data_IF_048759069158
#
_entry.id   IF_048759069158
#
_cell.length_a   1.000
_cell.length_b   1.000
_cell.length_c   1.000
_cell.angle_alpha   90.00
_cell.angle_beta   90.00
_cell.angle_gamma   90.00
#
_symmetry.space_group_name_H-M   'P 1'
#
loop_
_entity.id
_entity.type
_entity.pdbx_description
1 polymer ?
#
# COMPACT_ATOMS: atom_id res chain seq x y z
N UNK A 1 -20.90 -14.83 3.20
CA UNK A 1 -19.98 -13.90 1.86
C UNK A 1 -19.80 -15.12 0.57
N UNK A 2 -20.07 -13.91 -0.55
CA UNK A 2 -19.39 -15.22 -1.77
C UNK A 2 -18.08 -14.35 -1.55
N UNK A 3 -17.78 -15.99 -2.63
CA UNK A 3 -16.24 -16.10 -2.69
C UNK A 3 -16.15 -16.69 -4.29
N UNK A 4 -15.48 -15.88 -4.93
CA UNK A 4 -14.81 -16.02 -6.51
C UNK A 4 -14.26 -17.39 -6.72
N UNK A 5 -14.58 -18.10 -7.21
CA UNK A 5 -13.56 -19.90 -7.52
C UNK A 5 -12.95 -20.09 -9.01
N UNK A 6 -13.81 -18.70 -9.93
CA UNK A 6 -13.12 -18.67 -10.90
C UNK A 6 -13.66 -17.50 -11.70
N UNK A 7 -13.34 -17.73 -13.51
CA UNK A 7 -14.31 -16.64 -14.08
C UNK A 7 -13.76 -17.58 -15.51
N UNK A 8 -14.67 -17.46 -16.28
CA UNK A 8 -14.46 -17.82 -18.11
C UNK A 8 -15.44 -16.86 -18.44
N UNK A 9 -14.31 -16.31 -19.70
CA UNK A 9 -14.96 -15.08 -20.74
C UNK A 9 -15.66 -16.00 -21.59
N UNK A 10 -16.75 -15.59 -21.81
CA UNK A 10 -18.22 -15.39 -23.22
C UNK A 10 -18.01 -14.71 -24.57
N UNK A 11 -18.62 -15.24 -25.72
CA UNK A 11 -18.57 -14.25 -26.83
C UNK A 11 -19.17 -13.06 -26.09
N UNK A 12 -19.77 -12.40 -25.07
CA UNK A 12 -20.86 -11.40 -24.75
C UNK A 12 -20.47 -10.81 -23.51
N UNK A 13 -19.83 -11.37 -23.21
CA UNK A 13 -19.45 -11.44 -21.51
C UNK A 13 -18.31 -12.41 -20.42
N UNK A 14 -18.71 -12.31 -19.50
CA UNK A 14 -17.60 -13.19 -18.60
C UNK A 14 -18.82 -13.97 -17.46
N UNK A 15 -18.43 -15.00 -17.11
CA UNK A 15 -18.91 -15.66 -16.46
C UNK A 15 -18.32 -16.15 -14.86
N UNK A 16 -18.37 -15.90 -13.92
CA UNK A 16 -18.12 -15.67 -12.31
C UNK A 16 -19.11 -16.98 -11.81
N UNK A 17 -18.29 -18.16 -11.77
CA UNK A 17 -18.19 -18.57 -10.54
C UNK A 17 -18.04 -18.79 -8.92
N UNK A 18 -18.83 -19.06 -8.67
CA UNK A 18 -18.51 -19.18 -7.07
C UNK A 18 -18.33 -20.34 -6.29
N UNK A 19 -17.65 -19.91 -4.86
CA UNK A 19 -17.32 -21.48 -4.64
C UNK A 19 -18.60 -22.07 -3.88
N UNK A 20 -19.56 -21.41 -4.08
CA UNK A 20 -20.93 -22.36 -3.84
C UNK A 20 -21.72 -22.73 -5.36
N UNK A 21 -20.89 -22.63 -6.11
CA UNK A 21 -21.47 -23.51 -7.37
C UNK A 21 -22.32 -22.80 -8.63
N UNK A 22 -22.62 -21.42 -7.72
CA UNK A 22 -23.94 -20.44 -8.12
C UNK A 22 -22.87 -19.60 -9.77
N UNK A 23 -23.49 -19.28 -10.49
CA UNK A 23 -22.66 -18.62 -11.64
C UNK A 23 -23.62 -17.20 -11.87
N UNK A 24 -22.14 -16.70 -12.18
CA UNK A 24 -23.19 -14.86 -12.20
C UNK A 24 -22.32 -14.78 -13.58
N UNK A 25 -23.53 -14.00 -14.72
CA UNK A 25 -23.36 -13.77 -15.70
C UNK A 25 -23.06 -12.24 -15.86
N UNK A 26 -22.09 -11.57 -16.45
CA UNK A 26 -21.97 -10.32 -16.81
C UNK A 26 -21.45 -9.97 -17.59
N UNK A 27 -21.98 -8.18 -18.41
CA UNK A 27 -20.91 -8.02 -19.42
C UNK A 27 -19.55 -7.43 -19.56
N UNK A 28 -18.84 -7.18 -18.03
CA UNK A 28 -17.95 -6.91 -17.57
C UNK A 28 -17.70 -7.91 -16.39
N UNK A 29 -16.42 -8.11 -15.95
CA UNK A 29 -15.99 -8.64 -14.48
C UNK A 29 -14.59 -7.37 -14.32
N UNK A 30 -15.13 -6.99 -12.91
CA UNK A 30 -14.01 -6.37 -12.52
C UNK A 30 -13.31 -6.89 -11.00
N UNK A 31 -11.95 -7.14 -11.17
CA UNK A 31 -11.16 -7.82 -9.95
C UNK A 31 -10.82 -6.88 -9.36
N UNK A 32 -11.42 -6.88 -8.19
CA UNK A 32 -11.34 -6.29 -7.01
C UNK A 32 -11.02 -6.56 -5.59
N UNK A 33 -10.54 -7.97 -5.53
CA UNK A 33 -10.45 -9.02 -4.61
C UNK A 33 -9.22 -8.92 -3.78
N UNK A 34 -8.56 -7.87 -4.32
CA UNK A 34 -7.63 -8.30 -3.50
C UNK A 34 -6.10 -8.54 -3.87
N UNK A 35 -4.96 -9.04 -2.89
CA UNK A 35 -3.79 -9.37 -3.64
C UNK A 35 -3.36 -10.71 -4.03
N UNK A 36 -4.51 -11.39 -3.43
CA UNK A 36 -4.34 -12.89 -3.78
C UNK A 36 -5.77 -12.76 -4.31
N UNK A 37 -5.69 -12.32 -5.34
CA UNK A 37 -7.31 -12.16 -6.64
C UNK A 37 -7.53 -13.83 -7.26
N UNK A 38 -8.40 -14.41 -7.67
CA UNK A 38 -8.83 -15.43 -7.69
C UNK A 38 -9.24 -15.43 -9.33
N UNK A 39 -9.94 -14.07 -9.53
CA UNK A 39 -10.50 -13.58 -10.57
C UNK A 39 -9.05 -12.95 -11.55
N UNK A 40 -8.27 -12.39 -10.99
CA UNK A 40 -6.78 -12.12 -11.61
C UNK A 40 -6.41 -13.81 -11.76
N UNK A 41 -6.44 -14.47 -11.60
CA UNK A 41 -5.21 -15.85 -11.60
C UNK A 41 -6.30 -16.86 -12.45
N UNK A 42 -7.81 -16.43 -12.43
CA UNK A 42 -7.96 -17.59 -13.32
C UNK A 42 -8.63 -16.92 -15.14
N UNK A 43 -8.14 -15.85 -14.61
CA UNK A 43 -7.91 -15.21 -16.24
C UNK A 43 -6.69 -15.19 -16.67
N UNK A 44 -5.44 -15.68 -16.73
CA UNK A 44 -4.28 -16.50 -16.47
C UNK A 44 -3.67 -14.63 -16.78
N UNK A 45 -3.62 -13.76 -15.80
CA UNK A 45 -3.31 -12.50 -16.07
C UNK A 45 -1.86 -12.44 -14.86
N UNK A 46 -0.49 -12.20 -15.48
CA UNK A 46 0.61 -12.57 -14.11
C UNK A 46 0.45 -11.33 -13.15
N UNK A 47 0.89 -11.94 -12.18
CA UNK A 47 1.28 -10.64 -11.08
C UNK A 47 2.17 -10.69 -10.94
N UNK A 48 3.48 -9.97 -11.58
CA UNK A 48 5.25 -10.33 -11.40
C UNK A 48 5.31 -9.25 -10.45
N UNK A 49 6.36 -9.12 -9.91
CA UNK A 49 6.65 -8.58 -8.91
C UNK A 49 7.97 -9.34 -8.36
N UNK A 50 8.73 -8.68 -7.35
CA UNK A 50 9.86 -8.97 -5.98
C UNK A 50 8.97 -9.45 -4.82
N UNK A 51 8.97 -10.40 -4.35
CA UNK A 51 8.52 -10.05 -3.21
C UNK A 51 10.17 -9.81 -2.51
N UNK A 52 9.61 -8.76 -2.31
CA UNK A 52 10.82 -7.34 -1.87
C UNK A 52 11.43 -7.70 -0.46
N UNK A 53 12.56 -8.01 -0.10
CA UNK A 53 13.08 -8.40 1.25
C UNK A 53 12.66 -9.09 2.16
N UNK A 54 13.17 -10.39 3.07
CA UNK A 54 12.48 -10.56 4.23
C UNK A 54 12.31 -10.22 5.19
N UNK A 55 11.38 -8.67 4.96
CA UNK A 55 11.73 -7.80 6.15
C UNK A 55 9.83 -8.20 6.50
N UNK A 56 9.83 -8.36 7.87
CA UNK A 56 8.48 -8.09 8.84
C UNK A 56 8.50 -6.68 9.27
N UNK A 57 6.87 -6.18 9.35
CA UNK A 57 7.24 -5.11 9.77
C UNK A 57 6.08 -5.64 10.96
N UNK A 58 5.65 -5.10 12.38
CA UNK A 58 4.93 -4.71 13.07
C UNK A 58 3.49 -3.28 12.83
N UNK A 59 2.81 -4.06 13.12
CA UNK A 59 1.70 -2.61 13.00
C UNK A 59 1.37 -2.89 14.45
N UNK A 60 1.03 -1.98 15.21
CA UNK A 60 0.37 -2.01 16.91
C UNK A 60 -0.36 -0.33 16.83
N UNK A 61 -1.99 -0.21 16.36
CA UNK A 61 -2.87 0.78 17.38
C UNK A 61 -2.67 0.83 18.87
N UNK A 62 -2.28 2.49 19.06
CA UNK A 62 -1.97 2.32 20.55
C UNK A 62 -2.74 3.55 21.29
N UNK A 63 -2.64 3.60 22.34
CA UNK A 63 -2.84 4.76 23.61
C UNK A 63 -1.63 4.88 23.76
N UNK A 64 -1.53 6.19 23.69
CA UNK A 64 -0.02 7.23 24.35
C UNK A 64 -0.31 8.34 25.33
N UNK A 65 0.27 8.38 26.55
CA UNK A 65 0.28 9.20 27.30
C UNK A 65 1.30 10.45 27.08
N UNK A 66 1.08 11.15 27.22
CA UNK A 66 2.16 12.24 26.82
C UNK A 66 3.26 12.62 25.07
N UNK A 67 3.98 13.38 25.10
CA UNK A 67 4.99 13.42 23.98
C UNK A 67 5.09 13.27 22.65
N UNK A 68 3.96 12.85 21.95
CA UNK A 68 3.92 13.20 20.74
C UNK A 68 3.08 13.95 20.11
N UNK A 69 3.27 14.52 19.06
CA UNK A 69 2.34 15.96 17.72
C UNK A 69 1.16 14.58 17.36
N UNK A 70 0.11 15.40 17.81
CA UNK A 70 -0.99 14.59 17.40
C UNK A 70 -1.69 15.44 15.60
N UNK A 71 -1.02 16.00 15.15
CA UNK A 71 -1.45 16.67 13.75
C UNK A 71 -0.26 16.35 12.85
N UNK A 72 0.56 15.23 12.77
CA UNK A 72 0.98 14.97 11.51
C UNK A 72 1.55 13.36 12.26
N UNK A 73 2.19 12.96 11.02
CA UNK A 73 2.45 11.39 10.85
C UNK A 73 4.44 11.91 11.23
N UNK A 74 4.71 11.11 11.83
CA UNK A 74 6.31 11.34 12.38
C UNK A 74 7.24 9.82 11.68
N UNK A 75 8.18 9.94 11.14
CA UNK A 75 9.27 9.39 10.62
C UNK A 75 10.49 9.61 11.23
N UNK A 76 10.64 8.24 12.35
CA UNK A 76 11.93 8.34 12.99
C UNK A 76 13.03 7.28 12.30
N UNK A 77 13.93 8.24 11.60
CA UNK A 77 15.08 7.39 11.02
C UNK A 77 16.16 6.83 12.26
N UNK A 78 15.90 6.04 12.78
CA UNK A 78 16.61 5.41 14.43
C UNK A 78 18.17 5.11 13.39
N UNK A 79 19.05 4.18 14.21
CA UNK A 79 20.15 3.32 14.09
C UNK A 79 19.65 2.04 14.26
N UNK A 80 18.29 1.45 14.90
CA UNK A 80 18.13 0.35 15.22
C UNK A 80 16.95 -0.12 14.45
N UNK A 81 16.79 1.46 13.21
CA UNK A 81 15.88 1.07 11.72
C UNK A 81 14.88 1.77 12.10
N UNK A 82 13.66 1.84 11.26
CA UNK A 82 13.04 3.03 11.08
C UNK A 82 11.26 2.88 11.98
N UNK A 83 10.85 3.75 12.77
CA UNK A 83 9.83 4.08 13.51
C UNK A 83 8.69 5.01 12.63
N UNK A 84 7.59 4.78 12.35
CA UNK A 84 6.64 5.66 12.02
C UNK A 84 5.54 5.53 13.14
N UNK A 85 5.20 6.78 13.49
CA UNK A 85 4.16 7.42 14.56
C UNK A 85 3.30 7.49 13.55
N UNK A 86 1.53 7.59 13.20
CA UNK A 86 0.75 8.28 13.23
C UNK A 86 -0.21 8.31 13.89
N UNK A 87 -1.08 9.88 14.01
CA UNK A 87 -2.00 9.61 15.10
C UNK A 87 -3.32 9.12 13.98
N UNK A 88 -4.40 8.63 14.81
CA UNK A 88 -5.31 8.32 14.44
C UNK A 88 -6.38 9.32 15.20
N UNK A 89 -7.91 9.12 14.17
CA UNK A 89 -9.04 9.86 14.31
C UNK A 89 -9.35 9.97 15.67
N UNK A 90 -9.53 8.87 16.24
CA UNK A 90 -9.90 8.37 17.83
C UNK A 90 -8.75 8.72 18.58
N UNK A 91 -7.69 9.17 18.48
CA UNK A 91 -6.52 10.00 19.47
C UNK A 91 -5.60 9.09 20.19
N UNK A 92 -5.99 7.80 19.10
CA UNK A 92 -4.94 6.75 19.57
C UNK A 92 -3.60 6.75 18.17
N UNK A 93 -2.40 6.08 18.23
CA UNK A 93 -1.36 6.54 17.54
C UNK A 93 -1.41 5.24 16.70
N UNK A 94 -0.94 4.97 15.43
CA UNK A 94 -0.41 3.91 14.58
C UNK A 94 0.98 4.09 14.49
N UNK A 95 1.51 2.73 15.43
CA UNK A 95 2.98 2.62 15.46
C UNK A 95 3.46 1.29 14.08
N UNK A 96 3.85 1.59 13.25
CA UNK A 96 5.11 0.57 12.12
C UNK A 96 6.44 0.79 12.44
N UNK A 97 6.67 -0.66 12.44
CA UNK A 97 8.22 -0.34 12.30
C UNK A 97 8.87 -1.86 11.80
N UNK A 98 9.71 -1.61 11.15
CA UNK A 98 10.42 -3.21 10.62
C UNK A 98 10.96 -3.60 11.45
N UNK A 99 11.20 -5.42 11.64
CA UNK A 99 11.27 -5.70 12.66
C UNK A 99 11.97 -7.49 11.84
N UNK A 100 13.25 -7.70 13.09
CA UNK A 100 13.23 -8.84 12.24
C UNK A 100 12.28 -10.01 13.02
N UNK A 101 11.88 -9.76 14.01
CA UNK A 101 10.43 -11.23 14.37
C UNK A 101 9.37 -10.23 14.54
N UNK A 102 8.23 -10.37 14.01
CA UNK A 102 6.91 -9.59 14.48
C UNK A 102 5.67 -10.68 15.27
N UNK A 103 5.89 -10.02 16.55
CA UNK A 103 4.75 -10.77 17.14
C UNK A 103 3.72 -10.87 16.93
N UNK A 104 2.92 -11.58 16.48
CA UNK A 104 1.05 -11.93 16.13
C UNK A 104 0.89 -10.74 17.00
N UNK A 105 0.43 -10.84 18.11
CA UNK A 105 -0.15 -9.94 19.09
C UNK A 105 1.36 -9.10 19.88
N UNK A 106 1.32 -7.73 19.46
CA UNK A 106 2.14 -6.96 20.04
C UNK A 106 1.33 -6.44 21.56
N UNK A 107 2.37 -6.14 22.39
CA UNK A 107 2.03 -6.24 24.13
C UNK A 107 1.98 -4.43 23.88
N UNK A 108 1.70 -4.10 25.17
CA UNK A 108 2.12 -2.83 25.36
C UNK A 108 4.12 -2.90 26.07
N UNK A 109 4.11 -3.87 26.62
CA UNK A 109 5.86 -3.48 26.47
C UNK A 109 6.71 -3.58 25.24
N UNK A 110 6.02 -4.54 24.83
CA UNK A 110 6.98 -4.31 22.80
C UNK A 110 6.64 -3.06 22.57
N UNK A 111 5.56 -2.72 22.45
CA UNK A 111 5.27 -1.11 21.15
C UNK A 111 5.78 -0.42 22.51
N UNK A 112 5.82 -0.25 23.50
CA UNK A 112 7.04 0.38 24.64
C UNK A 112 8.75 0.20 23.82
N UNK A 113 8.83 -0.49 23.86
CA UNK A 113 10.27 -0.80 23.42
C UNK A 113 10.69 -0.46 22.35
N UNK A 114 9.84 -0.07 21.25
CA UNK A 114 9.99 0.31 20.07
C UNK A 114 10.11 1.71 19.91
N UNK A 115 8.98 2.11 20.86
CA UNK A 115 8.79 4.01 20.96
C UNK A 115 10.17 4.29 21.41
N UNK A 116 10.90 3.70 22.54
CA UNK A 116 12.08 3.93 23.36
C UNK A 116 12.99 3.82 23.01
N UNK A 117 13.06 2.61 21.73
CA UNK A 117 14.25 2.62 21.13
C UNK A 117 14.52 3.31 19.91
N UNK A 118 13.81 3.48 19.42
CA UNK A 118 13.03 3.87 17.84
C UNK A 118 12.55 5.66 17.63
N UNK A 119 12.08 6.05 18.45
CA UNK A 119 11.16 7.25 18.56
C UNK A 119 12.18 7.94 19.06
N UNK A 120 11.69 9.48 19.56
CA UNK A 120 12.18 10.49 20.15
C UNK A 120 12.88 10.36 21.10
N UNK A 121 14.64 10.90 21.17
CA UNK A 121 15.71 10.62 22.23
C UNK A 121 14.98 10.94 23.99
N UNK A 122 14.46 12.27 23.53
CA UNK A 122 13.75 13.03 25.00
C UNK A 122 12.21 12.76 24.70
N UNK A 123 11.47 11.73 24.75
CA UNK A 123 10.34 11.69 25.06
C UNK A 123 9.60 11.22 26.65
N UNK A 124 8.22 12.05 26.94
CA UNK A 124 7.35 11.19 28.02
C UNK A 124 6.71 10.52 27.81
N UNK A 125 6.63 10.00 26.31
CA UNK A 125 5.37 9.30 25.93
C UNK A 125 5.66 7.84 26.17
N UNK A 126 4.14 7.47 26.98
CA UNK A 126 4.05 6.23 27.15
C UNK A 126 2.98 5.58 26.95
N UNK A 127 3.51 4.59 26.38
CA UNK A 127 1.84 3.88 25.62
C UNK A 127 1.18 2.95 27.36
N UNK A 128 0.22 3.31 27.20
CA UNK A 128 -0.65 3.06 27.93
C UNK A 128 -1.79 1.51 27.58
N UNK A 129 -1.71 0.98 26.55
CA UNK A 129 -2.88 0.32 25.69
C UNK A 129 -2.11 -0.30 23.99
N UNK A 130 -2.56 -1.39 23.87
CA UNK A 130 -2.60 -1.72 22.49
C UNK A 130 -4.25 -1.84 22.20
N UNK A 131 -4.58 -1.28 21.00
CA UNK A 131 -5.96 -1.15 21.00
C UNK A 131 -6.12 -2.56 20.07
N UNK A 132 -5.08 -2.48 18.73
CA UNK A 132 -4.81 -3.72 17.83
C UNK A 132 -3.21 -4.12 17.58
N UNK A 133 -3.00 -5.31 16.79
CA UNK A 133 -1.91 -5.01 16.23
C UNK A 133 -1.58 -6.19 15.19
N UNK A 134 -1.02 -6.26 14.75
CA UNK A 134 -0.58 -7.56 13.52
C UNK A 134 0.65 -7.07 13.27
N UNK A 135 0.81 -8.32 12.10
CA UNK A 135 2.31 -8.14 11.31
C UNK A 135 1.71 -8.61 9.99
N UNK A 136 2.62 -7.81 9.27
CA UNK A 136 2.69 -7.80 7.85
C UNK A 136 3.75 -7.77 7.10
N UNK A 137 3.81 -8.96 5.70
CA UNK A 137 5.16 -8.12 5.06
C UNK A 137 4.83 -7.45 3.73
N UNK A 138 5.94 -6.87 3.09
CA UNK A 138 5.52 -6.19 1.79
C UNK A 138 5.78 -6.93 0.62
N UNK A 139 4.71 -6.74 -0.23
CA UNK A 139 5.03 -7.77 -1.70
C UNK A 139 4.23 -6.16 -2.22
N UNK A 140 5.66 -6.10 -3.67
CA UNK A 140 5.53 -4.76 -4.55
C UNK A 140 5.36 -5.92 -5.58
N UNK A 141 4.02 -6.26 -6.21
CA UNK A 141 3.53 -6.06 -7.67
C UNK A 141 2.98 -5.58 -8.28
N UNK A 142 3.05 -5.85 -9.70
CA UNK A 142 2.38 -5.29 -10.75
C UNK A 142 1.55 -6.03 -11.54
N UNK A 143 0.64 -6.39 -12.07
CA UNK A 143 -0.68 -7.18 -13.15
C UNK A 143 0.70 -6.84 -14.36
N UNK A 144 0.92 -8.15 -15.27
CA UNK A 144 1.14 -7.58 -16.10
C UNK A 144 0.77 -6.65 -17.36
N UNK A 145 -1.17 -6.99 -17.33
CA UNK A 145 -1.81 -6.56 -17.65
C UNK A 145 -3.38 -6.19 -16.97
N UNK A 146 -4.13 -4.56 -17.50
CA UNK A 146 -5.24 -4.33 -16.15
C UNK A 146 -6.40 -5.27 -16.92
N UNK A 147 -6.29 -5.35 -18.17
CA UNK A 147 -7.35 -5.89 -19.08
C UNK A 147 -7.18 -7.34 -19.86
N UNK A 148 -8.03 -8.10 -19.81
CA UNK A 148 -8.59 -8.77 -20.67
C UNK A 148 -9.62 -8.87 -21.35
N UNK A 149 -9.88 -8.38 -22.42
CA UNK A 149 -11.23 -8.42 -23.07
C UNK A 149 -12.35 -8.01 -21.50
N UNK A 150 -13.06 -8.80 -21.79
CA UNK A 150 -14.10 -8.27 -20.38
C UNK A 150 -13.49 -8.29 -18.60
N UNK A 151 -12.67 -8.85 -18.51
CA UNK A 151 -12.07 -8.99 -17.58
C UNK A 151 -11.22 -7.58 -16.90
N UNK A 152 -11.33 -6.53 -16.25
CA UNK A 152 -10.36 -5.72 -15.78
C UNK A 152 -9.84 -5.90 -14.66
N UNK A 153 -9.20 -5.12 -14.03
CA UNK A 153 -8.58 -5.38 -12.53
C UNK A 153 -7.98 -4.39 -12.08
N UNK A 154 -8.37 -3.75 -10.71
CA UNK A 154 -8.42 -2.68 -9.80
C UNK A 154 -7.88 -2.66 -8.62
N UNK A 155 -6.98 -2.02 -8.21
CA UNK A 155 -7.03 -1.62 -6.39
C UNK A 155 -5.56 -2.64 -6.26
N UNK A 156 -5.84 -3.55 -4.85
CA UNK A 156 -4.70 -4.52 -4.93
C UNK A 156 -4.46 -5.81 -5.62
N UNK A 157 -5.53 -6.01 -6.30
CA UNK A 157 -5.73 -7.51 -7.58
C UNK A 157 -4.98 -6.92 -8.90
N UNK A 158 -4.80 -5.36 -9.06
CA UNK A 158 -3.90 -4.98 -9.98
C UNK A 158 -2.55 -4.79 -9.59
N UNK A 159 -2.38 -4.18 -8.26
CA UNK A 159 -0.79 -3.90 -8.06
C UNK A 159 -0.97 -3.76 -6.19
N UNK A 160 0.26 -4.15 -5.86
CA UNK A 160 0.70 -4.27 -4.61
C UNK A 160 1.84 -3.37 -4.43
N UNK A 161 2.05 -2.75 -3.02
CA UNK A 161 3.81 -2.20 -3.05
C UNK A 161 3.77 -2.12 -1.34
N UNK A 162 4.73 -1.39 -1.09
CA UNK A 162 5.24 -1.04 0.47
C UNK A 162 4.02 0.21 0.66
N UNK A 163 4.14 0.30 1.94
CA UNK A 163 3.00 1.21 2.78
C UNK A 163 4.04 2.79 2.95
N UNK A 164 5.28 2.48 2.27
CA UNK A 164 6.06 3.68 2.23
C UNK A 164 5.87 4.75 1.21
N UNK A 165 5.36 5.96 1.74
CA UNK A 165 4.43 7.21 1.12
C UNK A 165 3.21 7.08 0.83
N UNK A 166 2.51 6.06 1.83
CA UNK A 166 1.07 6.29 2.14
C UNK A 166 -0.20 6.25 0.53
N UNK A 167 0.59 5.44 -0.36
CA UNK A 167 -0.54 6.00 -1.45
C UNK A 167 -1.23 4.45 -2.25
N UNK A 168 -0.72 3.80 -1.68
CA UNK A 168 -1.49 2.10 -1.83
C UNK A 168 -3.36 2.62 -1.91
N UNK A 169 -3.94 3.49 -0.78
CA UNK A 169 -5.13 3.14 -1.06
C UNK A 169 -5.70 4.18 -2.00
N UNK A 170 -5.23 5.43 -2.27
CA UNK A 170 -5.11 6.60 -3.00
C UNK A 170 -5.12 6.38 -4.32
N UNK A 171 -4.30 5.02 -4.80
CA UNK A 171 -4.02 4.87 -6.28
C UNK A 171 -5.39 3.69 -6.70
N UNK A 172 -5.66 2.59 -5.33
CA UNK A 172 -6.83 1.97 -5.71
C UNK A 172 -8.29 3.13 -5.79
N UNK A 173 -8.70 3.76 -5.28
CA UNK A 173 -9.83 4.98 -5.39
C UNK A 173 -9.16 5.59 -7.07
N UNK A 174 -8.17 5.79 -7.23
CA UNK A 174 -7.87 6.75 -8.25
C UNK A 174 -7.90 5.23 -9.77
N UNK A 175 -7.94 4.09 -10.01
CA UNK A 175 -8.44 3.30 -10.78
C UNK A 175 -9.60 3.07 -10.38
N UNK A 176 -11.05 3.17 -9.06
CA UNK A 176 -11.76 2.71 -9.49
C UNK A 176 -12.44 4.02 -10.07
N UNK A 177 -12.18 5.16 -10.10
CA UNK A 177 -12.71 6.64 -10.47
C UNK A 177 -12.78 6.32 -11.92
N UNK A 178 -11.65 6.25 -12.41
CA UNK A 178 -11.09 6.51 -13.58
C UNK A 178 -12.29 4.52 -14.27
N UNK A 179 -11.95 3.64 -14.02
CA UNK A 179 -12.24 2.40 -14.57
C UNK A 179 -13.81 2.88 -14.39
N UNK A 180 -14.32 3.57 -13.52
CA UNK A 180 -15.72 3.75 -13.35
C UNK A 180 -16.45 4.47 -14.68
N UNK A 181 -15.88 5.20 -15.09
CA UNK A 181 -16.55 6.27 -16.22
C UNK A 181 -15.59 5.51 -17.31
N UNK A 182 -15.10 4.86 -17.43
CA UNK A 182 -14.75 3.79 -18.90
C UNK A 182 -15.75 3.02 -19.00
N UNK A 183 -16.12 2.11 -17.98
CA UNK A 183 -17.48 1.19 -17.84
C UNK A 183 -18.55 1.81 -17.96
N UNK A 184 -18.59 3.10 -17.69
CA UNK A 184 -20.13 3.52 -17.90
C UNK A 184 -19.99 4.20 -19.76
N UNK A 185 -19.19 4.28 -20.05
CA UNK A 185 -19.24 4.74 -21.69
C UNK A 185 -18.86 3.15 -22.32
N UNK A 186 -18.61 2.36 -22.09
CA UNK A 186 -18.39 0.88 -22.74
C UNK A 186 -19.97 0.53 -22.79
N UNK A 187 -20.45 0.32 -21.54
CA UNK A 187 -22.20 -0.06 -21.25
C UNK A 187 -22.64 0.95 -22.14
N UNK A 188 -22.74 2.23 -22.56
CA UNK A 188 -23.56 2.71 -23.20
C UNK A 188 -23.39 3.14 -24.42
N UNK A 189 -21.94 3.01 -25.10
CA UNK A 189 -22.11 3.50 -26.47
C UNK A 189 -21.32 2.28 -27.24
N UNK A 190 -20.96 1.00 -26.37
CA UNK A 190 -20.30 -0.18 -27.20
C UNK A 190 -18.51 0.23 -27.48
N UNK A 191 -18.24 1.43 -27.05
CA UNK A 191 -16.45 1.66 -27.37
C UNK A 191 -16.04 1.62 -25.70
N UNK A 192 -15.23 0.20 -26.48
CA UNK A 192 -14.18 0.08 -25.23
C UNK A 192 -12.98 0.68 -24.97
N UNK A 193 -12.69 2.00 -26.15
CA UNK A 193 -10.86 2.58 -26.03
C UNK A 193 -10.80 3.08 -24.85
N UNK A 194 -11.76 3.55 -24.18
CA UNK A 194 -11.33 4.24 -22.18
C UNK A 194 -11.40 3.51 -21.64
N UNK A 195 -11.71 2.21 -21.76
CA UNK A 195 -11.37 0.71 -20.86
C UNK A 195 -9.48 0.11 -21.23
N UNK A 196 -9.46 0.20 -22.27
CA UNK A 196 -7.61 0.18 -23.03
C UNK A 196 -6.92 1.06 -22.37
N UNK A 197 -6.98 2.78 -22.81
CA UNK A 197 -6.63 3.90 -22.03
C UNK A 197 -6.52 3.36 -20.23
N UNK A 198 -7.17 3.47 -19.90
CA UNK A 198 -7.66 2.86 -18.09
C UNK A 198 -6.65 1.90 -17.93
N UNK A 199 -6.60 0.60 -18.96
CA UNK A 199 -5.57 -0.55 -18.34
C UNK A 199 -3.98 -0.03 -19.08
N UNK A 200 -3.95 0.93 -19.75
CA UNK A 200 -2.61 1.25 -19.80
C UNK A 200 -1.96 2.18 -18.97
N UNK A 201 -2.90 3.51 -18.97
CA UNK A 201 -2.56 4.38 -18.04
C UNK A 201 -2.44 4.14 -16.68
N UNK A 202 -3.24 3.44 -16.14
CA UNK A 202 -3.45 3.29 -14.48
C UNK A 202 -2.46 2.04 -13.96
N UNK A 203 -2.06 1.10 -15.52
CA UNK A 203 -0.87 0.30 -15.28
C UNK A 203 0.75 0.97 -15.09
N UNK A 204 0.68 2.24 -15.95
CA UNK A 204 1.71 2.98 -16.01
C UNK A 204 2.27 3.31 -14.43
N UNK A 205 1.33 4.27 -14.21
CA UNK A 205 1.17 4.68 -12.78
C UNK A 205 1.52 4.33 -11.68
N UNK A 206 0.84 2.96 -11.82
CA UNK A 206 1.19 1.78 -10.69
C UNK A 206 2.67 1.43 -10.81
N UNK A 207 3.31 1.06 -11.56
CA UNK A 207 4.62 0.63 -12.15
C UNK A 207 5.46 2.30 -11.82
N UNK A 208 5.41 3.63 -11.60
CA UNK A 208 5.99 5.02 -11.04
C UNK A 208 5.73 4.59 -9.94
N UNK A 209 4.67 4.44 -8.74
CA UNK A 209 3.90 4.03 -7.72
C UNK A 209 5.13 3.06 -6.83
N UNK A 210 4.93 2.24 -7.19
CA UNK A 210 5.61 1.21 -6.64
C UNK A 210 7.17 1.23 -6.67
N UNK A 211 7.44 1.90 -7.64
CA UNK A 211 9.31 2.23 -8.03
C UNK A 211 9.50 3.11 -7.03
N UNK A 212 9.03 4.03 -6.41
CA UNK A 212 9.25 4.97 -5.93
C UNK A 212 8.58 4.79 -4.45
N UNK A 213 7.71 3.83 -4.08
CA UNK A 213 7.43 2.97 -2.63
C UNK A 213 9.05 2.15 -2.61
N UNK A 214 9.19 1.49 -3.47
CA UNK A 214 10.47 0.45 -3.53
C UNK A 214 11.78 1.73 -2.53
N UNK A 215 11.92 2.85 -3.86
CA UNK A 215 13.28 3.66 -3.06
C UNK A 215 13.34 4.13 -1.70
N UNK A 216 11.74 4.39 -1.35
CA UNK A 216 11.51 4.63 0.18
C UNK A 216 12.21 3.62 0.99
N UNK A 217 11.50 2.54 0.98
CA UNK A 217 11.36 1.29 1.44
C UNK A 217 13.24 1.14 1.72
N UNK A 218 13.57 0.76 0.59
CA UNK A 218 14.92 0.77 0.44
C UNK A 218 15.56 1.64 1.38
N UNK A 219 15.56 3.16 1.47
CA UNK A 219 16.10 4.63 1.47
C UNK A 219 16.28 4.41 3.58
N UNK A 220 14.21 3.69 3.75
CA UNK A 220 14.11 4.00 5.44
C UNK A 220 14.64 2.35 5.76
N UNK A 221 14.43 1.13 5.16
CA UNK A 221 15.52 0.03 5.49
C UNK A 221 16.60 -0.51 5.19
N UNK A 222 17.50 0.96 5.05
CA UNK A 222 18.89 0.85 4.75
C UNK A 222 19.68 -0.25 5.86
N UNK A 223 20.67 -1.04 5.38
CA UNK A 223 21.44 -1.71 6.31
C UNK A 223 22.22 -0.89 7.56
N UNK A 224 22.10 -1.30 8.54
CA UNK A 224 22.58 -0.97 9.77
C UNK A 224 23.89 -0.16 9.55
N UNK A 225 25.36 -0.57 8.75
CA UNK A 225 26.51 0.04 8.86
C UNK A 225 26.38 1.43 7.93
N UNK A 226 25.12 1.35 6.92
CA UNK A 226 25.55 3.02 6.49
C UNK A 226 23.77 3.88 6.77
N UNK A 227 23.18 3.22 7.83
CA UNK A 227 22.50 4.02 8.22
C UNK A 227 22.61 5.39 9.10
N UNK A 228 23.76 5.59 9.90
CA UNK A 228 24.72 6.83 9.73
C UNK A 228 24.71 8.01 9.21
N UNK A 229 25.34 7.33 7.96
CA UNK A 229 26.09 8.30 6.78
C UNK A 229 24.92 8.79 5.93
N UNK A 230 23.36 8.25 5.83
CA UNK A 230 22.12 7.63 5.56
C UNK A 230 21.16 9.15 6.05
N UNK A 231 21.40 8.91 7.75
CA UNK A 231 20.85 10.16 8.38
C UNK A 231 21.58 11.46 8.30
N UNK A 232 23.00 11.81 8.09
CA UNK A 232 23.60 12.75 7.70
C UNK A 232 23.25 13.29 6.68
N UNK A 233 22.74 12.74 5.72
CA UNK A 233 22.85 12.91 3.89
C UNK A 233 21.61 13.54 4.25
N UNK A 234 20.52 12.50 4.53
CA UNK A 234 18.99 13.52 5.19
C UNK A 234 18.82 14.84 6.04
N UNK A 235 19.58 14.83 6.84
CA UNK A 235 19.54 15.67 7.94
C UNK A 235 20.16 16.94 6.80
N UNK A 236 21.19 16.87 6.07
CA UNK A 236 21.49 17.92 5.12
C UNK A 236 21.24 18.36 4.20
N UNK A 237 19.98 17.60 3.97
CA UNK A 237 18.95 17.57 2.41
C UNK A 237 17.80 18.62 3.03
N UNK A 238 17.68 18.05 4.42
CA UNK A 238 16.53 19.03 4.96
C UNK A 238 16.80 20.37 4.94
N UNK A 239 17.68 20.94 5.03
CA UNK A 239 18.07 22.37 4.66
C UNK A 239 17.62 23.16 3.59
N UNK A 240 17.19 21.84 2.40
CA UNK A 240 17.05 22.88 0.98
C UNK A 240 15.44 22.61 1.13
N UNK A 241 15.17 24.07 0.38
CA UNK A 241 13.57 24.55 0.65
C UNK A 241 13.26 23.59 -0.73
N UNK A 242 13.83 23.04 -1.85
CA UNK A 242 13.38 22.64 -2.82
C UNK A 242 13.98 21.05 -2.65
N UNK A 243 14.32 20.32 -1.94
CA UNK A 243 14.24 18.94 -1.56
C UNK A 243 12.80 18.32 -0.90
N UNK A 244 13.03 19.43 0.36
CA UNK A 244 11.44 19.68 1.03
C UNK A 244 9.90 19.81 0.55
N UNK A 245 10.06 20.70 -0.45
CA UNK A 245 8.46 20.57 -1.15
C UNK A 245 8.41 19.45 -2.12
N UNK A 246 9.58 19.21 -3.18
CA UNK A 246 9.53 18.00 -3.77
C UNK A 246 9.47 16.92 -3.05
N UNK A 247 9.72 16.38 -1.82
CA UNK A 247 9.29 15.24 -1.00
C UNK A 247 8.21 15.42 -0.72
N UNK A 248 7.33 16.47 -0.14
CA UNK A 248 6.34 16.72 0.44
C UNK A 248 5.25 16.40 -0.90
N UNK A 249 5.48 16.83 -2.31
CA UNK A 249 4.46 17.26 -3.23
C UNK A 249 4.51 15.41 -3.18
N UNK A 250 5.80 14.64 -3.98
CA UNK A 250 5.66 13.01 -4.17
C UNK A 250 4.97 12.70 -2.88
N UNK A 251 4.94 12.83 -1.85
CA UNK A 251 4.21 12.19 -1.01
C UNK A 251 2.59 12.11 -0.66
N UNK A 252 2.07 13.60 -0.84
CA UNK A 252 1.17 13.91 -1.39
C UNK A 252 0.24 13.65 -2.22
N UNK A 253 0.69 13.03 -3.01
CA UNK A 253 0.31 13.08 -4.52
C UNK A 253 -0.06 14.09 -5.50
N UNK A 254 0.55 15.36 -5.26
CA UNK A 254 -0.13 16.54 -5.71
C UNK A 254 0.33 16.98 -7.17
N UNK A 255 1.15 16.02 -7.10
CA UNK A 255 2.45 16.53 -8.98
C UNK A 255 1.85 16.05 -10.05
N UNK A 256 0.73 15.24 -9.83
CA UNK A 256 0.24 14.53 -11.28
C UNK A 256 -1.02 14.87 -11.42
N UNK A 257 -1.37 16.03 -12.12
CA UNK A 257 -2.42 16.49 -12.72
C UNK A 257 -2.04 16.56 -13.92
#
# INVERSE_FOLDING_TARGET
PYVAAGVKQTADGAEVTLDSGEVIQAQYVVAADGMNSKIRDAAGLGFDGRDTLPLNFTLADVRIEGGLPKDEVLLYFSRPGLLVAAPLPDGSFRLVAEVEEAPEHPDVAYAQRLLNTRGPQETTARVTEVVWGSRFRIHERVADRYRDRRIVLAGDAAHTHSPAGGQGMNLGLRDAVTLGDALAEALTSGDENKLDEYATNSRAEAVRVVSLAHRLTKLATAPAVIRPARNAGLHLLSYLPGFRRGLAEQLAAIGHR
#
